data_IF_168436090147
#
_entry.id   IF_168436090147
#
_cell.length_a   1.000
_cell.length_b   1.000
_cell.length_c   1.000
_cell.angle_alpha   90.00
_cell.angle_beta   90.00
_cell.angle_gamma   90.00
#
_symmetry.space_group_name_H-M   'P 1'
#
loop_
_entity.id
_entity.type
_entity.pdbx_description
1 polymer ?
#
# COMPACT_ATOMS: atom_id res chain seq x y z
N UNK A 1 -17.32 -7.70 9.63
CA UNK A 1 -16.81 -9.32 10.58
C UNK A 1 -18.25 -10.01 10.31
N UNK A 2 -18.81 -9.75 9.46
CA UNK A 2 -20.34 -10.19 8.93
C UNK A 2 -19.89 -11.45 7.70
N UNK A 3 -19.28 -10.58 6.73
CA UNK A 3 -18.21 -10.99 5.47
C UNK A 3 -17.27 -12.18 5.89
N UNK A 4 -15.98 -11.77 6.71
CA UNK A 4 -15.41 -12.49 7.16
C UNK A 4 -15.71 -13.87 7.78
N UNK A 5 -16.74 -14.22 8.59
CA UNK A 5 -17.20 -15.23 8.50
C UNK A 5 -17.92 -16.10 7.49
N UNK A 6 -17.94 -15.68 6.41
CA UNK A 6 -18.35 -16.14 5.65
C UNK A 6 -17.21 -16.91 4.56
N UNK A 7 -16.13 -16.50 4.51
CA UNK A 7 -14.89 -16.29 3.94
C UNK A 7 -14.03 -18.07 4.61
N UNK A 8 -13.91 -19.45 3.94
CA UNK A 8 -13.17 -20.23 3.90
C UNK A 8 -11.17 -19.90 4.58
N UNK A 9 -11.55 -20.97 5.94
CA UNK A 9 -9.80 -20.44 6.51
C UNK A 9 -9.11 -21.00 5.19
N UNK A 10 -7.88 -20.36 5.49
CA UNK A 10 -6.82 -20.31 4.79
C UNK A 10 -6.94 -20.32 2.88
N UNK A 11 -8.23 -19.58 2.49
CA UNK A 11 -8.45 -19.77 1.17
C UNK A 11 -7.74 -18.37 0.53
N UNK A 12 -7.42 -17.02 1.20
CA UNK A 12 -6.52 -15.77 0.75
C UNK A 12 -5.08 -15.94 1.06
N UNK A 13 -4.51 -15.48 -0.17
CA UNK A 13 -2.91 -15.63 -0.62
C UNK A 13 -2.76 -13.86 -0.16
N UNK A 14 -3.41 -13.01 -0.51
CA UNK A 14 -2.64 -11.79 0.72
C UNK A 14 -4.33 -10.79 1.04
N UNK A 15 -3.44 -10.90 1.91
CA UNK A 15 -5.02 -9.67 2.66
C UNK A 15 -3.95 -8.09 2.26
N UNK A 16 -4.56 -7.30 2.02
CA UNK A 16 -3.99 -5.59 1.79
C UNK A 16 -4.80 -4.69 2.29
N UNK A 17 -4.50 -4.26 3.33
CA UNK A 17 -5.70 -2.66 3.67
C UNK A 17 -4.83 -1.95 4.39
N UNK A 18 -6.00 -0.46 4.28
CA UNK A 18 -5.75 0.89 4.90
C UNK A 18 -6.98 0.57 5.86
N UNK A 19 -6.00 0.56 7.58
CA UNK A 19 -7.99 0.45 8.08
C UNK A 19 -8.13 2.02 8.65
N UNK A 20 -9.56 2.33 9.00
CA UNK A 20 -9.53 3.63 9.55
C UNK A 20 -8.40 3.39 11.01
N UNK A 21 -8.02 4.96 11.03
CA UNK A 21 -6.77 5.48 11.84
C UNK A 21 -7.35 5.98 13.04
N UNK A 22 -8.38 6.00 13.68
CA UNK A 22 -8.78 6.85 15.02
C UNK A 22 -8.52 8.21 14.81
N UNK A 23 -8.77 8.82 13.68
CA UNK A 23 -8.58 9.86 13.44
C UNK A 23 -9.64 11.29 13.74
N UNK A 24 -10.60 10.81 13.51
CA UNK A 24 -11.93 11.38 13.67
C UNK A 24 -12.57 12.16 12.32
N UNK A 25 -11.88 11.43 11.08
CA UNK A 25 -12.38 11.73 10.03
C UNK A 25 -14.16 11.41 10.05
N UNK A 26 -14.69 11.95 8.83
CA UNK A 26 -15.93 12.12 8.45
C UNK A 26 -16.71 10.95 8.75
N UNK A 27 -15.75 9.75 8.75
CA UNK A 27 -16.71 8.08 8.69
C UNK A 27 -16.19 7.38 9.81
N UNK A 28 -14.86 8.24 11.15
CA UNK A 28 -14.70 7.55 12.15
C UNK A 28 -15.01 8.22 13.73
N UNK A 29 -15.62 7.79 14.60
CA UNK A 29 -15.58 8.35 15.52
C UNK A 29 -13.98 8.14 16.65
N UNK A 30 -13.52 8.83 17.08
CA UNK A 30 -12.56 8.89 17.81
C UNK A 30 -12.50 8.39 19.23
N UNK A 31 -12.06 7.36 18.98
CA UNK A 31 -11.97 6.30 20.22
C UNK A 31 -11.04 6.17 21.21
N UNK A 32 -10.89 5.78 22.16
CA UNK A 32 -9.76 5.35 23.24
C UNK A 32 -9.08 4.38 22.55
N UNK A 33 -7.63 4.82 22.09
CA UNK A 33 -6.68 3.80 21.82
C UNK A 33 -6.64 2.13 21.80
N UNK A 34 -6.71 2.03 23.32
CA UNK A 34 -7.54 0.60 23.45
C UNK A 34 -8.41 -0.13 22.75
N UNK A 35 -9.26 0.80 23.18
CA UNK A 35 -10.64 0.18 22.03
C UNK A 35 -10.59 0.29 20.20
N UNK A 36 -9.81 1.06 20.09
CA UNK A 36 -8.94 1.03 18.40
C UNK A 36 -8.40 0.02 18.45
N UNK A 37 -7.33 -0.87 18.96
CA UNK A 37 -6.76 -1.67 19.13
C UNK A 37 -7.32 -3.25 19.50
N UNK A 38 -8.55 -3.05 20.52
CA UNK A 38 -9.03 -4.11 20.58
C UNK A 38 -9.82 -4.61 19.53
N UNK A 39 -10.57 -3.65 18.34
CA UNK A 39 -11.15 -3.31 16.80
C UNK A 39 -9.89 -4.32 16.27
N UNK A 40 -9.13 -3.11 16.00
CA UNK A 40 -8.13 -3.77 15.10
C UNK A 40 -7.53 -5.49 15.42
N UNK A 41 -6.98 -5.41 16.50
CA UNK A 41 -7.02 -7.35 16.81
C UNK A 41 -8.20 -8.07 16.33
N UNK A 42 -9.47 -7.86 16.32
CA UNK A 42 -10.49 -8.33 16.17
C UNK A 42 -10.70 -8.83 14.12
N UNK A 43 -10.20 -7.85 13.44
CA UNK A 43 -10.61 -8.39 12.62
C UNK A 43 -8.95 -8.77 12.13
N UNK A 44 -7.53 -8.64 12.73
CA UNK A 44 -6.73 -8.99 12.27
C UNK A 44 -6.48 -10.52 12.57
N UNK A 45 -6.87 -11.03 13.94
CA UNK A 45 -7.49 -12.34 13.98
C UNK A 45 -8.24 -12.91 12.55
N UNK A 46 -9.18 -12.35 12.59
CA UNK A 46 -10.09 -13.13 11.39
C UNK A 46 -9.02 -13.30 9.94
N UNK A 47 -8.62 -11.99 9.64
CA UNK A 47 -7.70 -12.05 8.72
C UNK A 47 -6.72 -13.01 8.69
N UNK A 48 -5.98 -13.53 9.37
CA UNK A 48 -5.01 -14.47 9.68
C UNK A 48 -5.88 -15.90 9.83
N UNK A 49 -6.94 -16.40 9.93
CA UNK A 49 -8.03 -17.59 10.25
C UNK A 49 -7.92 -17.86 8.34
N UNK A 50 -8.26 -16.64 7.65
CA UNK A 50 -8.51 -17.06 6.48
C UNK A 50 -7.12 -17.00 5.31
N UNK A 51 -6.13 -16.29 5.60
CA UNK A 51 -4.87 -16.41 5.53
C UNK A 51 -4.11 -17.47 4.92
N UNK A 52 -3.93 -17.82 3.66
CA UNK A 52 -3.18 -19.12 3.31
C UNK A 52 -1.69 -19.32 4.28
N UNK A 53 -1.36 -20.78 4.34
CA UNK A 53 -0.12 -20.30 5.36
C UNK A 53 1.12 -20.11 4.68
N UNK A 54 1.22 -19.85 3.26
CA UNK A 54 2.04 -19.30 2.32
C UNK A 54 1.68 -17.76 1.82
N UNK A 55 0.43 -16.99 2.73
CA UNK A 55 -0.22 -16.06 2.42
C UNK A 55 0.60 -14.90 2.90
N UNK A 56 0.59 -13.59 2.79
CA UNK A 56 1.19 -12.45 2.91
C UNK A 56 -0.30 -11.30 3.67
N UNK A 57 0.13 -10.82 4.97
CA UNK A 57 -0.82 -9.74 5.11
C UNK A 57 0.49 -8.28 5.38
N UNK A 58 -0.55 -7.31 4.53
CA UNK A 58 0.33 -5.91 3.89
C UNK A 58 -0.93 -5.00 4.94
N UNK A 59 -0.53 -4.49 6.42
CA UNK A 59 -1.48 -3.64 6.53
C UNK A 59 -0.90 -1.97 6.62
N UNK A 60 -1.40 -1.18 6.05
CA UNK A 60 -0.72 0.43 5.51
C UNK A 60 -1.31 1.44 7.38
N UNK A 61 -0.52 1.94 7.27
CA UNK A 61 -1.33 2.97 8.42
C UNK A 61 0.04 3.82 8.50
N UNK A 62 -0.63 4.97 9.32
CA UNK A 62 -0.15 6.29 9.14
C UNK A 62 0.21 6.75 10.86
N UNK A 63 0.35 7.93 11.02
CA UNK A 63 0.45 8.13 12.61
C UNK A 63 -0.80 9.47 12.51
N UNK A 64 -1.57 8.83 13.85
CA UNK A 64 -2.25 10.19 14.20
C UNK A 64 -1.64 11.24 15.23
N UNK A 65 -2.32 12.57 15.42
CA UNK A 65 -1.57 13.33 16.09
C UNK A 65 -2.61 13.73 16.70
N UNK A 66 -1.93 13.72 18.36
CA UNK A 66 -2.58 14.14 19.88
C UNK A 66 -2.03 15.21 20.50
N UNK A 67 -2.14 16.30 20.77
CA UNK A 67 -1.77 17.65 21.36
C UNK A 67 -0.23 17.54 21.22
N UNK A 68 -0.54 17.52 19.34
CA UNK A 68 1.02 17.82 19.06
C UNK A 68 2.26 16.82 19.25
N UNK A 69 2.04 15.72 19.82
CA UNK A 69 2.47 14.10 19.52
C UNK A 69 2.22 13.34 18.17
N UNK A 70 3.42 12.55 17.74
CA UNK A 70 3.19 11.79 17.11
C UNK A 70 2.93 10.76 17.57
N UNK A 71 1.46 10.08 17.03
CA UNK A 71 1.57 8.15 17.98
C UNK A 71 1.35 7.31 16.38
N UNK A 72 2.70 6.85 16.07
CA UNK A 72 2.57 5.93 15.12
C UNK A 72 1.89 4.47 14.89
N UNK A 73 1.11 4.19 14.38
CA UNK A 73 0.29 3.48 14.26
C UNK A 73 0.72 1.78 14.08
N UNK A 74 1.41 1.92 13.08
CA UNK A 74 2.86 0.50 12.86
C UNK A 74 3.41 0.05 14.19
N UNK A 75 3.76 1.06 15.40
CA UNK A 75 4.61 0.47 16.41
C UNK A 75 3.61 0.46 17.24
N UNK A 76 1.87 0.24 17.08
CA UNK A 76 1.20 0.23 18.38
C UNK A 76 0.34 -1.25 17.99
N UNK A 77 0.49 -1.43 16.51
CA UNK A 77 -0.17 -2.56 15.76
C UNK A 77 0.68 -3.87 16.28
N UNK A 78 2.19 -3.54 15.69
CA UNK A 78 3.54 -4.36 15.34
C UNK A 78 3.14 -5.19 16.55
N UNK A 79 2.48 -5.22 17.87
CA UNK A 79 2.50 -6.40 18.28
C UNK A 79 1.17 -7.19 18.56
N UNK A 80 0.19 -6.79 17.94
CA UNK A 80 -0.91 -7.73 17.70
C UNK A 80 -0.45 -8.96 16.66
N UNK A 81 0.34 -8.35 15.65
CA UNK A 81 0.77 -9.02 15.14
C UNK A 81 1.78 -10.38 14.87
N UNK A 82 2.62 -9.88 16.24
CA UNK A 82 3.35 -10.67 16.66
C UNK A 82 2.61 -11.38 17.87
N UNK A 83 1.74 -11.22 18.37
CA UNK A 83 0.79 -12.35 19.85
C UNK A 83 0.47 -13.37 18.78
N UNK A 84 0.24 -13.28 17.76
CA UNK A 84 -0.35 -14.14 16.22
C UNK A 84 0.87 -15.17 15.49
N UNK A 85 1.71 -14.77 15.99
CA UNK A 85 2.56 -15.46 15.47
C UNK A 85 2.92 -15.57 13.62
N UNK A 86 2.49 -14.47 13.69
CA UNK A 86 3.01 -13.51 11.85
C UNK A 86 4.83 -13.05 12.39
N UNK A 87 5.50 -13.25 10.91
CA UNK A 87 6.59 -12.74 10.52
C UNK A 87 6.84 -11.87 10.01
N UNK A 88 7.38 -10.08 10.59
CA UNK A 88 7.59 -9.28 9.96
C UNK A 88 8.63 -9.54 9.09
N UNK A 89 8.24 -9.28 7.70
CA UNK A 89 9.10 -9.09 6.74
C UNK A 89 9.91 -7.42 6.26
N UNK A 90 9.20 -6.71 6.24
CA UNK A 90 9.92 -5.30 6.11
C UNK A 90 8.75 -4.64 6.35
N UNK A 91 9.29 -3.31 7.49
CA UNK A 91 8.38 -2.20 7.52
C UNK A 91 8.60 -1.25 5.89
N UNK A 92 7.56 -1.60 4.89
CA UNK A 92 7.93 -0.73 3.73
C UNK A 92 7.17 0.64 3.83
N UNK A 93 8.16 1.61 3.91
CA UNK A 93 7.85 3.04 3.81
C UNK A 93 7.48 4.03 2.13
N UNK A 94 6.09 4.05 2.53
CA UNK A 94 5.62 4.48 1.14
C UNK A 94 5.97 6.42 1.33
N UNK A 95 6.75 6.54 0.71
CA UNK A 95 6.68 7.53 0.58
C UNK A 95 6.28 8.44 -0.05
N UNK A 96 5.42 9.77 -0.18
CA UNK A 96 4.03 10.76 -0.40
C UNK A 96 4.70 12.06 -0.95
N UNK A 97 5.12 12.89 -2.19
CA UNK A 97 5.50 14.20 -2.06
C UNK A 97 4.69 15.30 -1.20
N UNK A 98 3.48 14.80 -1.22
CA UNK A 98 2.39 15.97 -1.23
C UNK A 98 1.75 15.92 -0.18
N UNK A 99 1.64 16.89 0.54
CA UNK A 99 0.75 16.81 1.94
C UNK A 99 0.79 18.20 2.68
N UNK A 100 -0.23 18.08 4.03
CA UNK A 100 -0.34 19.19 4.83
C UNK A 100 1.42 19.83 5.64
N UNK A 101 1.23 20.78 5.63
CA UNK A 101 2.53 21.30 6.16
C UNK A 101 2.68 21.61 7.93
N UNK A 102 3.40 21.32 8.34
CA UNK A 102 4.12 21.64 9.97
C UNK A 102 4.66 23.04 10.23
N UNK A 103 4.53 23.79 10.72
CA UNK A 103 5.30 25.18 11.20
C UNK A 103 6.38 24.70 12.77
N UNK A 104 5.95 23.13 13.43
CA UNK A 104 6.50 23.31 14.73
C UNK A 104 6.99 22.08 14.80
N UNK A 105 7.22 21.44 13.65
CA UNK A 105 7.79 19.88 13.28
C UNK A 105 7.86 19.76 12.00
N UNK A 106 8.60 18.88 11.73
CA UNK A 106 8.87 18.12 10.04
C UNK A 106 7.38 17.31 9.90
N UNK A 107 7.36 17.76 8.46
CA UNK A 107 5.75 17.66 7.84
C UNK A 107 6.01 16.14 7.40
N UNK A 108 4.88 15.32 7.97
CA UNK A 108 5.29 13.82 7.22
C UNK A 108 4.90 13.54 6.48
N UNK A 109 5.47 12.81 5.66
CA UNK A 109 5.95 12.88 3.82
C UNK A 109 5.46 11.27 3.93
N UNK A 110 5.13 10.47 5.14
CA UNK A 110 5.10 9.33 4.65
C UNK A 110 4.53 8.06 5.75
N UNK A 111 3.63 6.77 5.01
CA UNK A 111 3.01 5.99 5.72
C UNK A 111 3.43 4.73 5.90
N UNK A 112 3.37 3.47 6.22
CA UNK A 112 3.99 2.38 6.71
C UNK A 112 3.03 1.50 6.48
N UNK A 113 3.50 0.52 5.48
CA UNK A 113 2.91 -1.07 5.11
C UNK A 113 3.26 -2.40 5.91
N UNK A 114 2.93 -2.28 6.89
CA UNK A 114 3.82 -3.19 7.47
C UNK A 114 3.57 -5.00 6.60
N UNK A 115 4.54 -5.69 6.21
CA UNK A 115 4.13 -6.93 5.73
C UNK A 115 4.87 -7.37 6.41
N UNK A 116 4.14 -8.65 6.74
CA UNK A 116 4.13 -9.86 7.42
C UNK A 116 3.19 -11.16 6.81
N UNK A 117 4.11 -12.00 7.09
CA UNK A 117 3.99 -13.71 6.49
C UNK A 117 3.21 -14.73 7.97
N UNK A 118 2.60 -15.48 6.97
CA UNK A 118 2.02 -16.34 8.02
C UNK A 118 3.14 -17.90 8.27
N UNK A 119 4.22 -17.95 7.74
CA UNK A 119 5.04 -18.98 7.58
C UNK A 119 6.89 -18.52 6.97
N UNK A 120 7.77 -19.07 7.08
CA UNK A 120 8.82 -19.18 6.47
C UNK A 120 8.77 -19.39 4.97
N UNK A 121 7.63 -20.06 4.80
CA UNK A 121 7.59 -21.19 3.42
C UNK A 121 6.52 -19.92 3.19
N UNK A 122 6.63 -18.88 2.28
CA UNK A 122 5.83 -17.57 1.81
C UNK A 122 6.06 -17.36 0.08
N UNK A 123 4.79 -17.08 -0.24
CA UNK A 123 5.11 -16.81 -1.59
C UNK A 123 5.90 -15.45 -1.76
N UNK A 124 6.19 -15.15 -2.76
CA UNK A 124 7.52 -13.87 -2.90
C UNK A 124 7.72 -13.92 -4.25
N UNK A 125 7.43 -13.10 -5.31
CA UNK A 125 7.90 -12.83 -6.79
C UNK A 125 8.48 -11.73 -7.05
N UNK A 126 9.74 -11.76 -6.65
CA UNK A 126 10.79 -10.63 -7.12
C UNK A 126 10.88 -9.41 -8.48
N UNK A 127 10.54 -10.35 -9.28
CA UNK A 127 10.82 -10.06 -10.97
C UNK A 127 9.73 -8.75 -11.54
N UNK A 128 8.57 -9.55 -11.39
CA UNK A 128 7.16 -8.42 -12.06
C UNK A 128 7.89 -7.06 -11.53
N UNK A 129 7.86 -6.74 -9.80
CA UNK A 129 8.03 -5.66 -9.36
C UNK A 129 9.76 -4.91 -9.15
N UNK A 130 10.64 -5.51 -10.44
CA UNK A 130 11.89 -4.95 -10.28
C UNK A 130 11.59 -3.12 -11.55
N UNK A 131 12.57 -2.90 -10.60
CA UNK A 131 12.38 -1.35 -11.03
C UNK A 131 14.22 -0.89 -11.73
N UNK A 132 14.10 -0.12 -12.65
CA UNK A 132 14.89 0.25 -13.50
C UNK A 132 16.22 0.00 -12.41
N UNK A 133 17.54 -0.19 -13.27
CA UNK A 133 18.90 0.02 -12.64
C UNK A 133 19.58 1.63 -12.88
N UNK A 134 19.96 2.32 -12.28
CA UNK A 134 20.13 3.62 -12.16
C UNK A 134 21.58 3.66 -13.46
N UNK A 135 22.64 2.17 -13.30
CA UNK A 135 23.68 2.10 -13.81
C UNK A 135 23.43 0.53 -14.37
N UNK A 136 23.14 0.86 -15.68
CA UNK A 136 22.71 -0.21 -16.11
C UNK A 136 24.01 -0.81 -16.86
N UNK A 137 24.83 -0.36 -16.96
CA UNK A 137 26.38 -0.54 -17.31
C UNK A 137 26.90 -0.99 -17.03
N UNK A 138 26.87 -0.85 -15.36
CA UNK A 138 27.46 -1.37 -14.32
C UNK A 138 28.13 -2.72 -14.52
N UNK A 139 29.71 -2.57 -14.65
CA UNK A 139 30.07 -4.14 -14.44
C UNK A 139 30.82 -4.27 -13.46
N UNK A 140 31.37 -6.01 -13.07
CA UNK A 140 32.07 -5.64 -11.79
C UNK A 140 33.50 -5.61 -12.22
N UNK A 141 34.05 -4.99 -11.21
CA UNK A 141 35.39 -4.37 -11.43
C UNK A 141 36.43 -5.39 -10.93
N UNK A 142 36.21 -6.13 -9.97
CA UNK A 142 36.99 -7.40 -10.03
C UNK A 142 36.47 -8.76 -9.01
N UNK A 143 37.19 -9.68 -9.23
CA UNK A 143 36.97 -10.74 -8.71
C UNK A 143 36.26 -12.05 -10.02
N UNK A 144 35.87 -12.89 -9.88
CA UNK A 144 35.63 -14.60 -10.82
C UNK A 144 34.66 -13.71 -12.22
N UNK A 145 33.69 -12.63 -11.90
CA UNK A 145 33.07 -11.95 -12.75
C UNK A 145 33.05 -10.74 -13.41
N UNK A 146 34.67 -10.64 -12.90
CA UNK A 146 35.39 -8.98 -13.46
C UNK A 146 34.82 -8.74 -15.19
N UNK A 147 34.59 -7.99 -15.23
CA UNK A 147 33.67 -7.38 -16.56
C UNK A 147 32.78 -7.98 -17.24
N UNK A 148 31.93 -8.77 -16.74
CA UNK A 148 30.36 -9.01 -16.15
C UNK A 148 29.27 -8.36 -16.21
N UNK A 149 28.53 -7.93 -16.40
CA UNK A 149 27.28 -7.22 -15.85
C UNK A 149 27.16 -7.81 -14.45
N UNK A 150 26.63 -6.34 -13.79
CA UNK A 150 26.59 -6.79 -12.43
C UNK A 150 25.25 -6.57 -11.63
N UNK A 151 23.70 -5.99 -12.82
CA UNK A 151 22.89 -6.18 -12.92
C UNK A 151 21.93 -7.17 -12.95
N UNK A 152 21.08 -7.14 -12.68
CA UNK A 152 19.72 -8.23 -13.15
C UNK A 152 18.93 -7.40 -14.28
N UNK A 153 18.86 -8.14 -15.93
CA UNK A 153 18.49 -7.40 -16.86
C UNK A 153 16.97 -6.86 -16.72
N UNK A 154 16.06 -7.91 -15.60
CA UNK A 154 15.29 -7.21 -15.51
C UNK A 154 14.88 -6.25 -14.90
N UNK A 155 16.01 -5.68 -14.00
CA UNK A 155 15.69 -4.34 -13.05
C UNK A 155 16.71 -4.96 -11.46
N UNK A 156 16.60 -3.91 -10.70
CA UNK A 156 16.90 -3.87 -9.32
C UNK A 156 16.07 -4.11 -8.42
N UNK A 157 15.75 -5.01 -7.15
CA UNK A 157 15.18 -4.51 -6.15
C UNK A 157 14.45 -3.47 -5.81
N UNK A 158 13.18 -2.92 -6.00
CA UNK A 158 12.70 -1.61 -5.31
C UNK A 158 13.25 -1.36 -4.09
N UNK A 159 13.56 -2.17 -3.27
CA UNK A 159 13.74 -1.94 -1.57
C UNK A 159 12.54 -2.04 -1.35
N UNK A 160 12.82 -1.21 -0.31
CA UNK A 160 11.45 -1.08 1.23
C UNK A 160 11.20 0.54 1.45
N UNK A 161 11.73 1.26 0.74
CA UNK A 161 11.22 2.83 0.55
C UNK A 161 10.45 2.78 -1.08
N UNK A 162 9.14 3.39 -1.25
CA UNK A 162 8.59 3.15 -2.08
C UNK A 162 8.60 4.15 -2.25
N UNK A 163 8.60 5.33 -3.41
CA UNK A 163 8.09 6.65 -3.83
C UNK A 163 7.05 6.47 -4.98
N UNK A 164 6.11 7.19 -4.69
CA UNK A 164 4.43 6.71 -4.92
C UNK A 164 3.92 8.06 -4.71
N UNK A 165 2.99 8.86 -5.92
CA UNK A 165 2.26 9.61 -5.44
C UNK A 165 1.12 9.50 -4.94
N UNK A 166 0.33 9.89 -3.87
CA UNK A 166 -0.67 9.69 -3.22
C UNK A 166 -2.32 10.55 -3.99
N UNK A 167 -3.32 9.92 -4.03
CA UNK A 167 -4.41 10.42 -4.54
C UNK A 167 -5.19 11.85 -4.48
N UNK A 168 -4.23 12.53 -4.81
CA UNK A 168 -5.21 14.17 -4.40
C UNK A 168 -5.78 14.62 -5.56
N UNK A 169 -6.38 15.75 -5.20
CA UNK A 169 -7.82 16.40 -6.44
C UNK A 169 -7.44 16.37 -7.64
N UNK A 170 -6.27 16.53 -8.53
CA UNK A 170 -6.07 16.21 -9.75
C UNK A 170 -5.32 15.25 -9.98
N UNK A 171 -5.44 14.01 -9.32
CA UNK A 171 -5.07 12.75 -9.61
C UNK A 171 -5.84 12.13 -10.31
N UNK A 172 -5.44 11.51 -11.55
CA UNK A 172 -6.32 10.47 -12.18
C UNK A 172 -7.52 9.24 -11.51
N UNK A 173 -7.28 9.18 -10.73
CA UNK A 173 -8.02 7.81 -9.83
C UNK A 173 -8.43 8.17 -8.59
N UNK A 174 -8.84 10.07 -8.64
CA UNK A 174 -9.45 10.60 -7.38
C UNK A 174 -10.85 10.61 -7.42
N UNK A 175 -11.42 10.04 -6.17
CA UNK A 175 -12.56 9.64 -6.07
C UNK A 175 -13.15 10.48 -4.85
N UNK A 176 -14.37 10.55 -4.10
CA UNK A 176 -15.12 10.90 -3.42
C UNK A 176 -14.40 10.38 -2.01
N UNK A 177 -13.62 9.28 -2.08
CA UNK A 177 -12.89 9.01 -0.67
C UNK A 177 -11.70 9.73 -0.29
N UNK A 178 -11.60 10.27 0.95
CA UNK A 178 -10.97 11.37 1.28
C UNK A 178 -9.34 10.58 1.23
N UNK A 179 -9.12 9.37 1.25
CA UNK A 179 -7.57 8.62 1.87
C UNK A 179 -7.26 7.45 1.17
N UNK A 180 -7.63 7.71 0.00
CA UNK A 180 -7.44 6.37 -1.44
C UNK A 180 -5.93 6.31 -1.16
N UNK A 181 -5.05 5.02 -1.04
CA UNK A 181 -4.16 4.75 -1.68
C UNK A 181 -4.20 4.83 -3.16
N UNK A 182 -2.86 4.74 -4.10
CA UNK A 182 -3.32 4.41 -5.41
C UNK A 182 -2.89 3.24 -6.04
N UNK A 183 -3.48 2.93 -7.27
CA UNK A 183 -3.96 1.51 -7.91
C UNK A 183 -2.50 1.08 -7.59
N UNK A 184 -1.45 1.69 -7.84
CA UNK A 184 0.19 1.43 -8.59
C UNK A 184 1.11 0.92 -7.25
N UNK A 185 0.20 1.56 -6.03
CA UNK A 185 1.09 1.10 -4.59
C UNK A 185 0.76 -0.15 -4.52
N UNK A 186 -0.60 -0.78 -4.69
CA UNK A 186 -1.26 -2.18 -3.93
C UNK A 186 -0.74 -3.17 -5.30
N UNK A 187 -0.86 -2.75 -6.61
CA UNK A 187 -0.43 -3.55 -7.95
C UNK A 187 0.82 -4.19 -7.38
N UNK A 188 2.09 -3.60 -6.93
CA UNK A 188 3.07 -3.94 -6.79
C UNK A 188 2.82 -4.99 -5.54
N UNK A 189 2.25 -4.99 -4.40
CA UNK A 189 1.86 -5.86 -3.20
C UNK A 189 1.58 -7.22 -4.19
N UNK A 190 0.14 -7.20 -5.00
CA UNK A 190 -0.58 -8.13 -5.70
C UNK A 190 1.00 -9.02 -6.38
N UNK A 191 1.20 -8.16 -7.14
CA UNK A 191 2.69 -9.05 -7.99
C UNK A 191 3.48 -9.26 -7.62
N UNK A 192 3.84 -8.74 -6.24
CA UNK A 192 5.01 -9.96 -5.60
C UNK A 192 4.66 -11.00 -4.75
N UNK A 193 3.40 -11.12 -3.96
CA UNK A 193 2.49 -11.65 -3.21
C UNK A 193 1.84 -12.97 -3.83
N UNK A 194 1.33 -12.46 -4.61
CA UNK A 194 0.24 -13.30 -5.52
C UNK A 194 0.31 -13.96 -6.99
N UNK A 195 -0.09 -15.10 -7.31
CA UNK A 195 -0.17 -15.40 -8.90
C UNK A 195 -1.47 -15.20 -9.22
N UNK A 196 -2.08 -15.68 -10.29
CA UNK A 196 -2.92 -14.79 -11.60
C UNK A 196 -3.64 -15.96 -10.48
N UNK A 197 -5.18 -15.43 -10.61
CA UNK A 197 -6.10 -16.32 -9.89
C UNK A 197 -6.51 -16.42 -8.52
N UNK A 198 -5.22 -15.82 -7.51
CA UNK A 198 -5.48 -15.84 -6.21
C UNK A 198 -6.62 -15.34 -5.29
N UNK A 199 -6.76 -15.18 -4.56
CA UNK A 199 -7.54 -14.53 -3.75
C UNK A 199 -6.81 -13.31 -3.00
N UNK A 200 -7.42 -11.93 -3.00
CA UNK A 200 -6.85 -11.00 -2.34
C UNK A 200 -7.94 -10.28 -1.28
N UNK A 201 -7.78 -9.85 -0.19
CA UNK A 201 -8.62 -9.77 0.52
C UNK A 201 -8.33 -8.03 1.22
N UNK A 202 -9.72 -7.53 1.23
CA UNK A 202 -9.32 -6.31 2.15
C UNK A 202 -10.92 -5.69 2.71
N UNK A 203 -10.22 -6.07 3.75
CA UNK A 203 -11.02 -5.76 5.20
C UNK A 203 -12.04 -4.36 5.51
N UNK A 204 -11.47 -3.86 4.38
CA UNK A 204 -11.73 -1.84 4.53
C UNK A 204 -11.41 -1.60 3.19
N UNK A 205 -12.76 -2.20 2.44
CA UNK A 205 -11.97 -1.85 1.02
C UNK A 205 -12.11 -0.38 0.01
N UNK A 206 -12.96 0.56 1.10
CA UNK A 206 -13.30 2.13 0.42
C UNK A 206 -13.67 2.39 -0.50
N UNK A 207 -12.49 2.70 -1.16
CA UNK A 207 -13.34 2.98 -3.00
C UNK A 207 -12.67 1.54 -3.87
N UNK A 208 -12.29 0.75 -3.42
CA UNK A 208 -12.33 -0.80 -3.69
C UNK A 208 -11.07 -0.26 -4.79
N UNK A 209 -9.80 0.51 -4.41
CA UNK A 209 -8.59 0.23 -4.83
C UNK A 209 -7.88 -1.04 -5.13
N UNK A 210 -7.93 -1.69 -3.75
CA UNK A 210 -7.67 -3.40 -3.44
C UNK A 210 -7.80 -4.10 -4.65
N UNK A 211 -9.51 -4.02 -4.98
CA UNK A 211 -10.60 -5.11 -6.19
C UNK A 211 -9.82 -4.88 -7.77
N UNK A 212 -9.85 -3.24 -7.61
CA UNK A 212 -9.48 -2.74 -8.74
C UNK A 212 -7.72 -3.45 -9.33
N UNK A 213 -6.82 -3.18 -8.55
CA UNK A 213 -5.67 -3.59 -8.62
C UNK A 213 -5.63 -5.17 -9.00
N UNK A 214 -6.26 -5.74 -7.93
CA UNK A 214 -6.34 -7.13 -8.19
C UNK A 214 -7.05 -7.58 -9.94
N UNK A 215 -8.28 -7.41 -10.07
CA UNK A 215 -8.74 -7.47 -11.49
C UNK A 215 -7.77 -7.18 -12.69
N UNK A 216 -7.01 -5.70 -12.40
CA UNK A 216 -6.26 -5.45 -13.35
C UNK A 216 -5.12 -6.41 -13.75
N UNK A 217 -4.72 -7.26 -13.01
CA UNK A 217 -3.91 -8.07 -12.80
C UNK A 217 -4.17 -9.63 -12.85
N UNK A 218 -5.38 -9.69 -13.33
CA UNK A 218 -5.74 -11.41 -13.24
C UNK A 218 -5.99 -12.05 -11.91
N UNK A 219 -6.14 -11.41 -10.76
CA UNK A 219 -6.63 -11.93 -9.30
C UNK A 219 -8.22 -11.90 -8.93
N UNK A 220 -8.65 -12.64 -8.22
CA UNK A 220 -9.63 -12.98 -7.57
C UNK A 220 -9.70 -11.34 -6.25
N UNK A 221 -10.52 -11.04 -6.28
CA UNK A 221 -11.14 -9.56 -4.98
C UNK A 221 -12.20 -10.10 -4.08
N UNK A 222 -12.09 -9.77 -2.88
CA UNK A 222 -13.48 -9.73 -1.76
C UNK A 222 -12.94 -8.93 -0.63
N UNK A 223 -13.77 -7.96 -0.09
CA UNK A 223 -13.96 -6.97 0.76
C UNK A 223 -14.95 -6.68 1.49
N UNK A 224 -15.30 -5.63 2.44
CA UNK A 224 -16.15 -5.00 3.04
C UNK A 224 -15.78 -3.56 2.80
N UNK A 225 -17.00 -2.80 2.70
CA UNK A 225 -17.38 -0.93 3.15
C UNK A 225 -18.46 -1.16 3.97
N UNK A 226 -18.51 -0.26 4.92
CA UNK A 226 -19.65 0.11 5.90
C UNK A 226 -20.59 1.10 5.31
N UNK A 227 -19.76 2.27 4.86
CA UNK A 227 -20.04 3.24 4.08
C UNK A 227 -20.75 3.08 2.48
N UNK A 228 -22.21 3.43 2.62
CA UNK A 228 -22.56 3.14 1.35
C UNK A 228 -21.80 3.57 0.07
N UNK A 229 -22.17 5.57 0.38
CA UNK A 229 -21.13 6.42 -0.79
C UNK A 229 -20.37 5.64 -0.97
N UNK A 230 -18.76 5.05 -0.35
CA UNK A 230 -18.32 4.44 -0.48
C UNK A 230 -17.99 2.64 -1.40
N UNK A 231 -19.16 2.17 -0.98
CA UNK A 231 -19.56 0.86 -1.74
C UNK A 231 -19.85 1.20 -2.96
N UNK A 232 -20.59 2.18 -3.03
CA UNK A 232 -21.05 2.38 -4.29
C UNK A 232 -20.02 3.14 -5.93
N UNK A 233 -19.36 3.86 -5.27
CA UNK A 233 -18.11 4.02 -5.47
C UNK A 233 -17.05 3.00 -5.79
N UNK A 234 -16.74 1.96 -4.91
CA UNK A 234 -16.18 0.60 -5.36
C UNK A 234 -16.66 -0.01 -6.25
N UNK A 235 -17.62 -0.11 -6.44
CA UNK A 235 -18.77 -1.56 -7.66
C UNK A 235 -18.64 -0.37 -8.70
N UNK A 236 -18.73 0.66 -9.18
CA UNK A 236 -18.36 1.41 -10.27
C UNK A 236 -16.96 1.26 -10.85
N UNK A 237 -15.88 1.69 -9.85
CA UNK A 237 -14.86 1.12 -10.36
C UNK A 237 -14.51 -0.53 -10.91
N UNK A 238 -14.77 -1.05 -9.97
CA UNK A 238 -14.96 -2.54 -10.17
C UNK A 238 -15.22 -2.83 -11.57
N UNK A 239 -16.37 -2.53 -12.21
CA UNK A 239 -16.93 -2.70 -13.40
C UNK A 239 -16.34 -2.06 -14.47
N UNK A 240 -15.90 -0.90 -13.93
CA UNK A 240 -14.99 0.00 -15.07
C UNK A 240 -13.34 -0.68 -15.19
N UNK A 241 -13.24 -1.15 -14.18
CA UNK A 241 -12.16 -1.95 -14.15
C UNK A 241 -12.33 -3.63 -15.08
N UNK A 242 -13.16 -3.94 -14.79
CA UNK A 242 -13.39 -4.91 -15.56
C UNK A 242 -14.08 -5.23 -16.84
N UNK A 243 -14.44 -4.03 -17.39
CA UNK A 243 -14.58 -3.47 -19.01
C UNK A 243 -13.13 -2.70 -19.60
N UNK A 244 -11.92 -2.72 -18.71
CA UNK A 244 -10.87 -1.78 -19.58
C UNK A 244 -11.03 0.01 -19.55
N UNK A 245 -12.23 -0.01 -18.69
CA UNK A 245 -12.71 1.69 -18.86
C UNK A 245 -11.92 2.59 -18.16
N UNK A 246 -11.59 1.79 -16.63
CA UNK A 246 -10.97 2.36 -16.18
C UNK A 246 -9.40 3.12 -15.87
N UNK A 247 -9.17 4.08 -15.58
CA UNK A 247 -7.77 4.77 -16.32
C UNK A 247 -7.38 4.83 -14.63
N UNK A 248 -6.07 4.27 -14.51
CA UNK A 248 -5.43 4.27 -13.40
C UNK A 248 -4.05 4.85 -14.01
N UNK A 249 -3.37 5.04 -12.72
CA UNK A 249 -1.89 5.74 -12.80
C UNK A 249 -0.53 4.04 -12.92
N UNK A 250 0.02 4.05 -14.29
CA UNK A 250 0.74 3.06 -13.92
C UNK A 250 1.82 3.00 -12.60
N UNK A 251 1.74 2.02 -12.73
CA UNK A 251 2.60 1.93 -11.37
C UNK A 251 4.39 2.33 -11.49
N UNK A 252 4.69 1.80 -12.85
CA UNK A 252 5.96 2.68 -13.24
C UNK A 252 6.27 3.71 -13.70
N UNK A 253 4.94 4.53 -13.70
CA UNK A 253 5.26 6.04 -14.18
C UNK A 253 6.14 6.67 -13.44
N UNK A 254 7.01 7.52 -13.38
CA UNK A 254 8.04 8.54 -13.02
C UNK A 254 7.24 9.41 -12.69
N UNK A 255 7.42 10.18 -10.93
CA UNK A 255 7.23 12.21 -10.99
C UNK A 255 7.46 12.54 -11.55
N UNK A 256 6.29 13.19 -12.21
CA UNK A 256 6.71 14.30 -13.32
C UNK A 256 7.81 15.44 -11.96
N UNK A 257 8.75 15.55 -12.89
CA UNK A 257 9.75 16.66 -12.49
C UNK A 257 9.69 17.96 -13.62
N UNK A 258 9.43 18.87 -12.87
CA UNK A 258 9.23 20.02 -13.92
C UNK A 258 10.89 20.56 -14.77
N UNK A 259 11.08 20.97 -15.87
CA UNK A 259 12.22 21.58 -16.04
C UNK A 259 12.91 22.49 -14.82
N UNK A 260 14.05 22.61 -14.64
CA UNK A 260 14.68 23.50 -13.52
C UNK A 260 14.61 25.07 -14.15
N UNK A 261 14.17 25.25 -15.35
CA UNK A 261 13.85 26.34 -15.93
C UNK A 261 12.49 26.83 -16.08
N UNK A 262 11.73 26.00 -15.60
CA UNK A 262 10.04 26.40 -15.75
C UNK A 262 9.68 27.14 -15.00
N UNK A 263 8.76 27.78 -15.15
CA UNK A 263 8.27 28.89 -13.71
C UNK A 263 7.77 28.26 -13.04
N UNK A 264 7.57 27.05 -12.94
CA UNK A 264 7.15 26.02 -11.84
C UNK A 264 8.38 25.83 -10.65
N UNK A 265 9.78 26.03 -11.55
CA UNK A 265 10.58 25.33 -10.70
C UNK A 265 11.78 26.57 -10.45
N UNK A 266 11.45 27.88 -10.74
CA UNK A 266 12.12 28.74 -10.12
C UNK A 266 11.41 29.28 -9.36
N UNK A 267 12.58 29.58 -7.64
CA UNK A 267 12.10 30.52 -7.04
C UNK A 267 11.50 31.76 -7.58
N UNK A 268 10.05 32.06 -7.15
CA UNK A 268 9.42 33.51 -7.61
C UNK A 268 10.04 34.41 -6.42
N UNK A 269 11.01 33.88 -5.19
CA UNK A 269 11.25 35.18 -4.14
C UNK A 269 12.98 35.31 -4.16
N UNK A 270 13.18 34.47 -4.97
CA UNK A 270 15.17 34.73 -5.22
C UNK A 270 14.97 35.88 -6.32
N UNK A 271 15.08 37.08 -5.78
CA UNK A 271 16.11 38.28 -6.85
C UNK A 271 17.47 37.35 -7.18
N UNK A 272 17.70 37.82 -8.58
CA UNK A 272 18.44 37.12 -9.28
C UNK A 272 19.93 37.84 -9.17
#
# INVERSE_FOLDING_TARGET
MDLLGEIPDEEAMLVVTSPPYNLGKEYEKVLKIDRYLAQQKKVIEECVRILNPRGSICWEVGNYVNKGEIIPLDILLYSIFQDLNLHLRNRIVWHFEHGLHCSKRLSGRYEVILWFTKSDDYKFNLDPIRIPQKYPGKKYFKGPKAGQYSCNPNGKNPGDLWIIPNVKHNHIEKTIHPCQYPAGLIERLILSMTDEDDLVFDPFMGAGTTAVAAILNNRRSVGAEIMRDYYDTAVDRILKASTGELKTRPMDKEVYCPPKKSKLATNPFMEC
#
